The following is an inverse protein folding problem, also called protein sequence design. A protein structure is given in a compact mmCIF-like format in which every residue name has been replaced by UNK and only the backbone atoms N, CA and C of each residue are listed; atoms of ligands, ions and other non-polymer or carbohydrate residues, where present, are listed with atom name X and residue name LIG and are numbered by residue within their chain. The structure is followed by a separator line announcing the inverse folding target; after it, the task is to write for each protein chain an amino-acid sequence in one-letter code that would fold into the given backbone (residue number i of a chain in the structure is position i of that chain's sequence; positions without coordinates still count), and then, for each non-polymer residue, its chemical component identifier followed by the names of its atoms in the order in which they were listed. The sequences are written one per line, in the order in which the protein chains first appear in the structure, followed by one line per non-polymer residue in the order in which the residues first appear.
data_IF_536633610394
#
_entry.id   IF_536633610394
#
_cell.length_a   1.000
_cell.length_b   1.000
_cell.length_c   1.000
_cell.angle_alpha   90.00
_cell.angle_beta   90.00
_cell.angle_gamma   90.00
#
_symmetry.space_group_name_H-M   'P 1'
#
loop_
_entity.id
_entity.type
_entity.pdbx_description
1 polymer ?
#
# COMPACT_ATOMS: atom_id res chain seq x y z
N UNK A 1 -14.46 47.29 -1.49
CA UNK A 1 -14.41 46.10 -1.53
C UNK A 1 -13.01 45.80 -2.07
N UNK A 2 -12.15 45.16 -1.38
CA UNK A 2 -10.88 45.46 -2.04
C UNK A 2 -10.79 43.84 -1.86
N UNK A 3 -11.04 43.24 -3.44
CA UNK A 3 -10.95 41.83 -3.74
C UNK A 3 -9.00 41.64 -4.01
N UNK A 4 -8.57 41.01 -2.85
CA UNK A 4 -7.29 40.27 -3.16
C UNK A 4 -7.10 38.99 -3.91
N UNK A 5 -6.33 39.44 -4.50
CA UNK A 5 -5.62 38.53 -5.73
C UNK A 5 -5.47 37.35 -5.03
N UNK A 6 -6.45 36.26 -5.49
CA UNK A 6 -6.43 34.52 -5.58
C UNK A 6 -5.56 34.18 -6.52
N UNK A 7 -4.67 33.34 -5.55
CA UNK A 7 -3.96 32.09 -6.38
C UNK A 7 -4.60 31.06 -6.62
N UNK A 8 -4.82 31.00 -8.38
CA UNK A 8 -5.35 29.68 -8.60
C UNK A 8 -4.18 28.74 -8.84
N UNK A 9 -3.33 28.31 -8.66
CA UNK A 9 -2.38 27.80 -8.83
C UNK A 9 -2.47 26.90 -7.50
N UNK A 10 -2.73 27.34 -6.71
CA UNK A 10 -3.13 26.77 -5.01
C UNK A 10 -4.10 26.47 -4.95
N UNK A 11 -5.48 26.82 -5.96
CA UNK A 11 -6.51 26.53 -5.86
C UNK A 11 -6.86 25.09 -6.60
N UNK A 12 -6.01 25.15 -7.75
CA UNK A 12 -5.71 23.55 -9.03
C UNK A 12 -5.29 22.29 -7.74
N UNK A 13 -4.10 22.92 -6.99
CA UNK A 13 -3.67 21.85 -6.33
C UNK A 13 -4.73 21.38 -5.35
N UNK A 14 -4.94 22.29 -4.18
CA UNK A 14 -6.25 21.50 -3.62
C UNK A 14 -7.48 20.65 -4.28
N UNK A 15 -7.59 21.03 -5.65
CA UNK A 15 -9.16 20.43 -5.94
C UNK A 15 -8.33 19.04 -6.67
N UNK A 16 -6.77 19.06 -6.40
CA UNK A 16 -6.08 17.81 -7.25
C UNK A 16 -6.03 16.83 -6.00
N UNK A 17 -5.71 17.76 -4.83
CA UNK A 17 -5.22 16.27 -3.80
C UNK A 17 -6.60 15.98 -3.38
N UNK A 18 -7.83 16.77 -3.11
CA UNK A 18 -8.96 16.31 -2.82
C UNK A 18 -9.66 15.33 -3.54
N UNK A 19 -9.56 15.06 -4.83
CA UNK A 19 -9.84 14.13 -5.96
C UNK A 19 -8.89 13.03 -5.34
N UNK A 20 -7.28 13.03 -5.26
CA UNK A 20 -6.68 12.12 -5.12
C UNK A 20 -7.21 11.05 -3.24
N UNK A 21 -7.90 12.07 -2.77
CA UNK A 21 -8.25 11.65 -1.64
C UNK A 21 -9.82 10.68 -1.74
N UNK A 22 -10.62 11.19 -2.29
CA UNK A 22 -12.18 10.50 -2.60
C UNK A 22 -11.52 9.16 -2.92
N UNK A 23 -10.66 9.53 -4.30
CA UNK A 23 -10.11 8.03 -4.92
C UNK A 23 -9.54 6.62 -3.80
N UNK A 24 -8.97 7.73 -2.81
CA UNK A 24 -8.03 6.66 -2.07
C UNK A 24 -9.31 5.84 -0.64
N UNK A 25 -10.56 7.09 -0.66
CA UNK A 25 -11.18 6.84 -0.15
C UNK A 25 -12.40 5.45 -0.28
N UNK A 26 -12.37 5.73 -1.83
CA UNK A 26 -13.17 4.62 -2.65
C UNK A 26 -12.60 3.72 -2.53
N UNK A 27 -11.30 3.38 -2.90
CA UNK A 27 -10.29 2.37 -2.79
C UNK A 27 -10.25 1.46 -1.66
N UNK A 28 -10.13 2.35 -0.27
CA UNK A 28 -10.47 2.06 0.98
C UNK A 28 -11.95 1.18 0.82
N UNK A 29 -12.61 1.83 0.82
CA UNK A 29 -13.79 0.99 1.10
C UNK A 29 -14.38 -0.46 0.29
N UNK A 30 -13.54 -0.14 -1.55
CA UNK A 30 -14.28 -1.04 -2.18
C UNK A 30 -13.25 -2.59 -2.20
N UNK A 31 -12.23 -2.12 -1.43
CA UNK A 31 -10.65 -3.06 -1.55
C UNK A 31 -10.52 -3.43 -0.13
N UNK A 32 -10.56 -2.88 0.46
CA UNK A 32 -11.39 -3.24 2.20
C UNK A 32 -9.42 -3.24 2.82
N UNK A 33 -8.68 -3.17 1.78
CA UNK A 33 -7.07 -2.87 2.88
C UNK A 33 -6.18 -1.99 1.81
N UNK A 34 -6.01 -0.62 3.04
CA UNK A 34 -4.51 0.25 2.26
C UNK A 34 -3.80 -0.73 1.78
N UNK A 35 -2.60 -0.18 0.95
CA UNK A 35 -1.25 -0.34 0.80
C UNK A 35 -0.54 -0.83 1.70
N UNK A 36 -0.68 -0.12 2.73
CA UNK A 36 0.43 -0.23 3.99
C UNK A 36 0.07 -1.82 4.90
N UNK A 37 -1.34 -2.11 4.57
CA UNK A 37 -1.49 -3.37 5.31
C UNK A 37 -1.39 -4.48 4.55
N UNK A 38 -1.50 -4.30 2.49
CA UNK A 38 -1.29 -5.30 1.50
C UNK A 38 0.45 -5.48 1.91
N UNK A 39 1.59 -4.75 2.13
CA UNK A 39 2.48 -4.65 2.13
C UNK A 39 3.40 -5.07 3.74
N UNK A 40 2.18 -4.98 4.78
CA UNK A 40 2.48 -6.11 6.42
C UNK A 40 2.36 -7.26 5.74
N UNK A 41 0.98 -7.57 5.26
CA UNK A 41 0.91 -9.07 5.07
C UNK A 41 1.85 -9.93 3.88
N UNK A 42 2.18 -8.69 2.94
CA UNK A 42 3.57 -9.56 2.45
C UNK A 42 4.47 -9.62 2.99
N UNK A 43 4.98 -8.86 3.79
CA UNK A 43 6.85 -9.18 4.71
C UNK A 43 5.96 -10.26 5.76
N UNK A 44 5.42 -10.32 6.60
CA UNK A 44 4.35 -11.63 7.08
C UNK A 44 4.26 -13.09 6.38
N UNK A 45 3.87 -12.86 5.47
CA UNK A 45 3.78 -13.88 4.71
C UNK A 45 5.65 -14.37 3.94
N UNK A 46 6.37 -13.57 3.67
CA UNK A 46 8.07 -14.07 3.03
C UNK A 46 8.31 -14.24 4.36
N UNK A 47 8.29 -13.80 5.45
CA UNK A 47 8.94 -14.49 6.70
C UNK A 47 8.16 -15.00 7.56
N UNK A 48 7.55 -15.95 7.10
CA UNK A 48 6.66 -17.39 7.38
C UNK A 48 7.12 -18.36 6.62
N UNK A 49 7.09 -18.06 5.13
CA UNK A 49 8.10 -18.76 3.92
C UNK A 49 9.00 -19.10 4.09
N UNK A 50 10.13 -17.97 4.80
CA UNK A 50 11.58 -17.89 5.42
C UNK A 50 11.75 -18.68 6.16
N UNK A 51 11.03 -18.86 7.41
CA UNK A 51 10.82 -19.68 8.68
C UNK A 51 10.62 -21.28 7.85
N UNK A 52 9.78 -21.08 7.22
CA UNK A 52 9.33 -22.63 6.86
C UNK A 52 10.32 -23.62 6.07
N UNK A 53 11.09 -22.89 5.35
CA UNK A 53 12.10 -23.14 4.37
C UNK A 53 13.50 -23.26 4.94
N UNK A 54 13.63 -22.53 5.96
CA UNK A 54 14.54 -22.78 6.96
C UNK A 54 14.50 -24.31 7.85
N UNK A 55 13.68 -24.60 8.27
CA UNK A 55 13.30 -25.95 8.86
C UNK A 55 13.13 -27.02 7.86
N UNK A 56 12.60 -26.43 6.64
CA UNK A 56 12.58 -27.72 5.10
C UNK A 56 13.73 -28.33 5.15
N UNK A 57 13.94 -29.68 6.09
CA UNK A 57 15.01 -30.90 5.67
C UNK A 57 14.62 -31.49 4.38
N UNK A 58 15.33 -31.62 3.71
CA UNK A 58 15.32 -32.16 2.11
C UNK A 58 15.24 -33.34 2.62
N UNK A 59 14.09 -33.96 2.10
CA UNK A 59 14.10 -35.22 2.11
C UNK A 59 15.41 -36.11 1.56
N UNK A 60 16.53 -37.32 2.64
CA UNK A 60 17.60 -37.43 2.08
C UNK A 60 18.41 -37.38 0.60
N UNK A 61 19.12 -36.37 0.46
CA UNK A 61 20.47 -37.50 -0.30
C UNK A 61 20.33 -39.12 0.12
N UNK A 62 19.62 -39.19 -0.54
CA UNK A 62 19.45 -41.07 -0.28
C UNK A 62 19.39 -41.46 -2.32
N UNK A 63 21.12 -42.13 -2.39
CA UNK A 63 21.60 -42.29 -3.09
C UNK A 63 23.41 -42.27 -4.07
N UNK A 64 23.60 -42.80 -3.12
CA UNK A 64 25.20 -43.50 -3.64
C UNK A 64 24.52 -44.63 -3.94
#
# INVERSE_FOLDING_TARGET
MTTKPINLRAVRKAKVRAEKEKAAEANRAAFGRTKAEKLKAKIDKAKADAHVEGHKREPGREGE
#
